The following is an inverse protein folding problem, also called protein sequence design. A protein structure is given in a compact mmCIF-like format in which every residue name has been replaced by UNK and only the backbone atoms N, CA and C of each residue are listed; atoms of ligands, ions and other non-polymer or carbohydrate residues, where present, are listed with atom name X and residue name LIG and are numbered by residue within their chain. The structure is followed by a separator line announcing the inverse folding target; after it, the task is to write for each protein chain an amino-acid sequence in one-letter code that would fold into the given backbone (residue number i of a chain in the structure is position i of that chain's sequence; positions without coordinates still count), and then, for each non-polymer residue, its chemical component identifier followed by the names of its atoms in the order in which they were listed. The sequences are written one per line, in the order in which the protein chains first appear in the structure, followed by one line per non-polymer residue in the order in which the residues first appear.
data_IF_551027674446
#
_entry.id   IF_551027674446
#
_cell.length_a   1.000
_cell.length_b   1.000
_cell.length_c   1.000
_cell.angle_alpha   90.00
_cell.angle_beta   90.00
_cell.angle_gamma   90.00
#
_symmetry.space_group_name_H-M   'P 1'
#
loop_
_entity.id
_entity.type
_entity.pdbx_description
1 polymer ?
#
# COMPACT_ATOMS: atom_id res chain seq x y z
N UNK A 1 -15.25 -6.73 -19.32
CA UNK A 1 -15.11 -7.51 -18.77
C UNK A 1 -13.45 -7.43 -18.31
N UNK A 2 -13.54 -8.51 -17.24
CA UNK A 2 -11.77 -8.21 -16.49
C UNK A 2 -10.96 -9.03 -17.33
N UNK A 3 -9.80 -8.61 -17.87
CA UNK A 3 -8.67 -9.52 -18.11
C UNK A 3 -8.17 -10.38 -17.53
N UNK A 4 -8.67 -11.54 -16.81
CA UNK A 4 -8.44 -12.36 -15.83
C UNK A 4 -6.84 -13.03 -15.88
N UNK A 5 -6.48 -13.22 -17.03
CA UNK A 5 -5.39 -13.49 -17.46
C UNK A 5 -3.71 -12.75 -17.49
N UNK A 6 -4.36 -11.16 -17.80
CA UNK A 6 -3.26 -10.62 -17.37
C UNK A 6 -3.32 -9.82 -16.16
N UNK A 7 -4.42 -9.97 -15.86
CA UNK A 7 -4.55 -10.12 -13.91
C UNK A 7 -3.47 -10.48 -12.75
N UNK A 8 -4.08 -11.52 -13.51
CA UNK A 8 -2.80 -12.98 -12.31
C UNK A 8 -1.64 -13.39 -12.65
N UNK A 9 -1.64 -13.05 -14.05
CA UNK A 9 0.13 -12.42 -14.77
C UNK A 9 0.83 -11.51 -13.77
N UNK A 10 0.07 -10.47 -13.62
CA UNK A 10 0.59 -9.05 -13.00
C UNK A 10 0.97 -9.12 -11.76
N UNK A 11 -0.17 -9.99 -10.84
CA UNK A 11 0.20 -10.52 -9.84
C UNK A 11 1.51 -11.34 -9.29
N UNK A 12 1.97 -11.79 -10.66
CA UNK A 12 4.02 -12.06 -9.67
C UNK A 12 4.77 -10.93 -10.00
N UNK A 13 4.40 -9.92 -10.78
CA UNK A 13 4.97 -8.85 -10.32
C UNK A 13 5.85 -8.65 -9.09
N UNK A 14 7.29 -8.23 -8.72
CA UNK A 14 7.57 -7.73 -7.68
C UNK A 14 7.62 -6.54 -7.17
N UNK A 15 7.02 -5.80 -6.21
CA UNK A 15 7.43 -4.75 -5.89
C UNK A 15 9.09 -4.46 -4.85
N UNK A 16 9.23 -3.48 -4.87
CA UNK A 16 10.41 -2.73 -4.02
C UNK A 16 11.81 -2.80 -5.40
N UNK A 17 11.71 -3.23 -6.42
CA UNK A 17 12.57 -2.86 -7.39
C UNK A 17 13.64 -1.55 -7.35
N UNK A 18 13.25 -0.52 -7.03
CA UNK A 18 13.79 0.39 -6.87
C UNK A 18 14.37 1.18 -5.41
N UNK A 19 14.33 0.21 -4.42
CA UNK A 19 14.39 0.69 -3.22
C UNK A 19 15.75 -0.37 -2.93
N UNK A 20 17.31 0.28 -2.72
CA UNK A 20 17.94 -0.39 -2.37
C UNK A 20 18.45 -1.35 -1.16
N UNK A 21 17.66 -1.42 -0.33
CA UNK A 21 17.03 -2.13 1.18
C UNK A 21 16.20 -2.96 1.38
N UNK A 22 14.93 -3.34 -0.17
CA UNK A 22 14.32 -4.00 -0.36
C UNK A 22 13.95 -4.57 -1.46
N UNK A 23 15.00 -4.87 -2.29
CA UNK A 23 14.85 -5.11 -3.90
C UNK A 23 15.17 -6.61 -3.74
N UNK A 24 16.02 -6.86 -3.19
CA UNK A 24 16.08 -8.55 -2.73
C UNK A 24 15.41 -9.17 -2.03
N UNK A 25 13.82 -8.18 -1.29
CA UNK A 25 13.33 -8.74 -0.78
C UNK A 25 12.08 -9.23 -1.50
N UNK A 26 11.50 -10.67 -1.82
CA UNK A 26 10.27 -10.42 -2.88
C UNK A 26 9.33 -10.63 -2.02
N UNK A 27 8.59 -9.49 -2.43
CA UNK A 27 7.19 -9.53 -2.13
C UNK A 27 6.36 -8.68 -3.98
N UNK A 28 5.38 -9.98 -3.95
CA UNK A 28 4.57 -9.55 -5.17
C UNK A 28 3.32 -8.82 -4.93
N UNK A 29 2.63 -8.40 -6.31
CA UNK A 29 1.63 -7.61 -6.02
C UNK A 29 0.67 -8.44 -5.63
N UNK A 30 0.87 -9.66 -5.84
CA UNK A 30 -0.42 -10.61 -4.95
C UNK A 30 -1.13 -10.78 -3.62
N UNK A 31 0.23 -10.78 -3.01
CA UNK A 31 1.01 -10.87 -1.80
C UNK A 31 0.44 -9.56 -1.09
N UNK A 32 1.08 -8.17 -1.76
CA UNK A 32 0.53 -6.98 -1.65
C UNK A 32 -0.67 -6.68 -1.07
N UNK A 33 -1.46 -6.94 -2.90
CA UNK A 33 -3.36 -6.69 -2.49
C UNK A 33 -3.75 -7.51 -1.89
N UNK A 34 -3.37 -8.83 -1.64
CA UNK A 34 -4.31 -9.56 0.19
C UNK A 34 -3.75 -9.38 0.98
N UNK A 35 -2.98 -8.44 1.46
CA UNK A 35 -2.42 -7.66 2.70
C UNK A 35 -3.45 -6.80 2.83
N UNK A 36 -3.67 -5.48 1.75
CA UNK A 36 -4.54 -4.44 1.66
C UNK A 36 -5.72 -4.72 1.77
N UNK A 37 -5.96 -5.63 1.40
CA UNK A 37 -7.66 -6.30 0.93
C UNK A 37 -7.83 -6.76 2.99
N UNK A 38 -6.98 -7.45 3.19
CA UNK A 38 -7.18 -8.20 4.52
C UNK A 38 -7.78 -7.11 5.87
N UNK A 39 -6.96 -5.92 5.54
CA UNK A 39 -6.41 -4.67 6.53
C UNK A 39 -7.78 -4.46 6.71
N UNK A 40 -8.56 -3.62 5.39
CA UNK A 40 -9.59 -3.17 4.81
C UNK A 40 -10.85 -4.01 5.97
N UNK A 41 -10.70 -6.02 5.66
CA UNK A 41 -11.92 -6.33 6.21
C UNK A 41 -11.54 -6.23 8.13
N UNK A 42 -10.22 -6.01 7.91
CA UNK A 42 -10.15 -6.24 9.53
C UNK A 42 -10.70 -4.91 10.32
N UNK A 43 -10.42 -3.27 10.08
CA UNK A 43 -10.37 -2.11 10.55
C UNK A 43 -11.71 -1.50 9.33
N UNK A 44 -11.89 -1.65 8.46
CA UNK A 44 -13.30 -0.76 8.05
C UNK A 44 -14.54 -1.30 8.26
N UNK A 45 -15.55 -0.66 9.14
CA UNK A 45 -16.47 -0.89 9.68
C UNK A 45 -17.34 -1.71 8.74
N UNK A 46 -17.91 -1.56 7.40
CA UNK A 46 -18.10 -1.82 7.00
C UNK A 46 -18.06 -1.74 4.80
N UNK A 47 -16.79 -2.14 4.68
CA UNK A 47 -15.94 -1.90 3.24
C UNK A 47 -17.01 -2.23 2.35
N UNK A 48 -16.96 -1.16 1.15
CA UNK A 48 -17.92 -1.39 -0.05
C UNK A 48 -17.37 -2.79 -0.48
N UNK A 49 -17.91 -3.46 -1.92
CA UNK A 49 -17.20 -3.98 -2.80
C UNK A 49 -16.38 -3.21 -3.28
N UNK A 50 -16.87 -2.33 -3.88
CA UNK A 50 -15.75 -1.23 -4.46
C UNK A 50 -14.61 -1.64 -3.52
N UNK A 51 -13.99 -0.40 -2.63
CA UNK A 51 -13.25 -0.53 -1.95
C UNK A 51 -12.69 -1.62 -2.20
N UNK A 52 -12.83 -3.29 -1.88
CA UNK A 52 -11.99 -4.37 -1.19
C UNK A 52 -11.79 -4.54 -2.63
N UNK A 53 -12.71 -4.54 -3.80
CA UNK A 53 -12.35 -4.48 -5.47
C UNK A 53 -11.35 -4.00 -5.34
N UNK A 54 -11.07 -2.71 -5.12
CA UNK A 54 -9.59 -1.27 -5.70
C UNK A 54 -8.93 -1.94 -5.11
N UNK A 55 -8.61 -2.50 -3.53
CA UNK A 55 -8.06 -3.38 -2.71
C UNK A 55 -6.58 -4.09 -3.00
N UNK A 56 -7.64 -5.18 -4.05
CA UNK A 56 -7.35 -6.41 -4.59
C UNK A 56 -6.20 -5.93 -5.82
N UNK A 57 -6.84 -4.67 -6.99
CA UNK A 57 -6.16 -4.10 -8.19
C UNK A 57 -5.52 -2.73 -8.09
N UNK A 58 -5.22 -2.46 -7.26
CA UNK A 58 -5.15 -0.91 -6.96
C UNK A 58 -3.42 -0.84 -7.71
N UNK A 59 -2.47 -1.32 -7.73
CA UNK A 59 -1.44 -1.76 -8.13
C UNK A 59 -1.38 -2.43 -9.13
N UNK A 60 -2.88 -3.14 -10.03
CA UNK A 60 -2.96 -3.74 -11.81
C UNK A 60 -1.83 -3.55 -12.60
N UNK A 61 -1.51 -2.07 -12.55
CA UNK A 61 -1.59 -1.16 -13.93
C UNK A 61 0.52 -1.30 -13.78
N UNK A 62 0.75 -1.98 -12.32
CA UNK A 62 2.32 -1.67 -12.16
C UNK A 62 3.36 -2.53 -13.16
N UNK A 63 2.80 -3.73 -13.50
CA UNK A 63 3.24 -5.03 -14.57
C UNK A 63 3.67 -4.02 -16.13
N UNK A 64 3.28 -3.46 -16.35
CA UNK A 64 3.19 -2.33 -17.33
C UNK A 64 3.81 -0.95 -17.68
N UNK A 65 3.52 -0.45 -15.75
CA UNK A 65 4.14 0.99 -16.11
C UNK A 65 4.79 1.06 -15.49
N UNK A 66 5.65 0.42 -14.40
CA UNK A 66 6.54 0.52 -13.51
C UNK A 66 5.80 1.21 -12.58
N UNK A 67 6.66 0.57 -11.30
CA UNK A 67 6.21 2.19 -9.78
C UNK A 67 7.20 3.20 -9.82
N UNK A 68 7.42 4.20 -9.69
CA UNK A 68 8.05 4.82 -9.30
C UNK A 68 8.67 5.53 -7.24
N UNK A 69 9.99 5.43 -7.27
CA UNK A 69 9.83 5.76 -6.28
C UNK A 69 9.37 7.06 -5.56
N UNK A 70 8.47 6.96 -3.84
CA UNK A 70 8.12 8.16 -3.57
C UNK A 70 8.99 9.46 -3.72
N UNK A 71 10.14 9.19 -3.18
CA UNK A 71 10.71 11.01 -3.58
C UNK A 71 11.10 11.46 -4.63
N UNK A 72 10.51 10.33 -6.02
CA UNK A 72 10.63 10.67 -7.31
C UNK A 72 9.64 11.30 -7.55
N UNK A 73 8.58 10.85 -6.85
CA UNK A 73 7.17 11.22 -7.50
C UNK A 73 6.48 12.92 -6.66
N UNK A 74 7.60 12.82 -5.75
CA UNK A 74 7.45 14.09 -5.11
C UNK A 74 8.38 15.47 -5.39
N UNK A 75 9.42 14.66 -6.08
CA UNK A 75 10.41 15.85 -6.73
C UNK A 75 9.78 16.11 -8.15
N UNK A 76 9.28 15.33 -8.43
CA UNK A 76 8.93 15.57 -10.08
C UNK A 76 7.45 15.48 -10.03
N UNK A 77 6.15 16.17 -9.84
CA UNK A 77 5.17 15.64 -9.55
C UNK A 77 4.29 16.17 -10.55
N UNK A 78 4.85 16.60 -12.15
CA UNK A 78 4.37 16.69 -13.48
C UNK A 78 5.03 14.79 -14.21
N UNK A 79 5.65 14.59 -13.56
CA UNK A 79 5.92 13.20 -13.96
C UNK A 79 4.86 12.15 -13.32
N UNK A 80 5.17 12.50 -12.11
CA UNK A 80 4.72 11.67 -11.06
C UNK A 80 2.50 11.67 -11.49
N UNK A 81 2.18 12.48 -12.14
CA UNK A 81 0.83 13.06 -12.80
C UNK A 81 0.56 11.98 -14.13
N UNK A 82 1.27 12.08 -14.89
CA UNK A 82 1.90 11.55 -16.26
C UNK A 82 1.81 9.61 -16.11
N UNK A 83 2.44 9.73 -15.07
CA UNK A 83 2.42 8.53 -14.75
C UNK A 83 1.32 7.53 -14.10
N UNK A 84 0.81 8.53 -13.12
CA UNK A 84 -0.55 8.22 -12.74
C UNK A 84 -1.62 8.09 -13.37
N UNK A 85 -2.04 8.84 -14.33
CA UNK A 85 -2.87 8.48 -15.74
C UNK A 85 -2.48 7.33 -16.13
N UNK A 86 -1.41 6.94 -16.85
CA UNK A 86 -1.12 5.85 -17.59
C UNK A 86 -1.38 4.57 -16.80
N UNK A 87 -1.02 4.61 -15.32
CA UNK A 87 -1.62 3.43 -14.55
C UNK A 87 -3.46 3.15 -14.77
N UNK A 88 -3.98 4.79 -14.57
CA UNK A 88 -5.37 4.59 -14.07
C UNK A 88 -6.18 4.04 -15.70
N UNK A 89 -5.24 4.67 -16.95
CA UNK A 89 -5.68 4.11 -18.23
C UNK A 89 -5.88 2.69 -18.27
N UNK A 90 -4.45 1.74 -17.78
CA UNK A 90 -4.20 0.43 -17.48
C UNK A 90 -5.28 -0.09 -16.70
N UNK A 91 -5.42 0.54 -15.72
CA UNK A 91 -6.77 -0.54 -14.76
C UNK A 91 -7.85 -0.03 -15.30
N UNK A 92 -8.29 0.87 -16.51
CA UNK A 92 -9.62 0.95 -17.21
C UNK A 92 -9.58 -0.64 -18.41
N UNK A 93 -8.43 -0.67 -18.89
CA UNK A 93 -8.37 -1.95 -19.91
C UNK A 93 -8.52 -2.91 -19.33
N UNK A 94 -7.75 -3.15 -18.27
CA UNK A 94 -8.11 -4.47 -17.46
C UNK A 94 -9.19 -4.74 -16.74
N UNK A 95 -10.10 -4.24 -16.69
CA UNK A 95 -11.55 -3.92 -16.27
C UNK A 95 -11.43 -3.69 -14.26
N UNK A 96 -10.67 -3.28 -13.73
CA UNK A 96 -10.53 -2.61 -12.80
C UNK A 96 -10.75 -0.80 -12.57
N UNK A 97 -11.53 -0.46 -13.04
CA UNK A 97 -11.34 0.94 -12.72
C UNK A 97 -11.81 1.32 -11.32
N UNK A 98 -10.97 2.13 -10.86
CA UNK A 98 -10.88 2.68 -9.29
C UNK A 98 -12.51 3.85 -9.11
N UNK A 99 -13.81 3.20 -8.65
CA UNK A 99 -14.85 3.75 -8.25
C UNK A 99 -14.80 3.78 -7.15
N UNK A 100 -13.97 5.09 -6.38
CA UNK A 100 -14.33 5.02 -5.13
C UNK A 100 -14.57 6.18 -4.58
N UNK A 101 -15.76 6.68 -3.67
CA UNK A 101 -15.60 7.75 -2.65
C UNK A 101 -14.46 8.43 -2.56
N UNK A 102 -14.57 9.82 -1.93
CA UNK A 102 -13.26 10.47 -1.16
C UNK A 102 -12.66 9.99 0.16
N UNK A 103 -13.73 9.38 0.54
CA UNK A 103 -13.52 8.52 1.78
C UNK A 103 -13.22 7.21 1.58
N UNK A 104 -13.49 6.57 1.03
CA UNK A 104 -12.73 5.02 0.30
C UNK A 104 -11.29 5.22 -0.09
N UNK A 105 -11.36 6.11 -0.91
CA UNK A 105 -9.94 6.25 -1.31
C UNK A 105 -9.27 6.81 -0.08
N UNK A 106 -9.14 7.59 0.96
CA UNK A 106 -8.79 7.46 2.69
C UNK A 106 -8.45 6.47 2.67
N UNK A 107 -9.26 5.42 2.82
CA UNK A 107 -9.44 3.88 3.57
C UNK A 107 -8.00 3.23 2.47
N UNK A 108 -8.45 3.01 1.52
CA UNK A 108 -7.50 2.28 0.29
C UNK A 108 -6.06 2.91 0.69
N UNK A 109 -5.89 4.23 0.65
CA UNK A 109 -4.11 4.69 0.89
C UNK A 109 -3.07 4.35 2.21
N UNK A 110 -4.13 4.52 3.43
CA UNK A 110 -4.18 4.24 4.96
C UNK A 110 -3.67 2.89 4.63
N UNK A 111 -4.30 1.67 4.33
CA UNK A 111 -4.36 0.52 4.18
C UNK A 111 -3.26 -0.08 3.04
N UNK A 112 -2.85 0.57 2.28
CA UNK A 112 -2.04 0.17 1.22
C UNK A 112 -0.75 0.42 1.90
N UNK A 113 -0.56 1.54 2.72
CA UNK A 113 0.63 1.99 3.32
C UNK A 113 0.97 1.66 4.90
N UNK A 114 -0.39 1.01 5.20
CA UNK A 114 0.14 -0.28 6.69
C UNK A 114 0.60 -1.47 6.00
N UNK A 115 0.09 -1.94 5.10
CA UNK A 115 0.43 -3.05 4.30
C UNK A 115 1.96 -3.11 4.15
N UNK A 116 2.34 -2.15 3.78
CA UNK A 116 3.34 -1.90 3.15
C UNK A 116 4.60 -1.66 4.51
N UNK A 117 4.43 -1.31 5.95
CA UNK A 117 4.84 -1.12 7.04
C UNK A 117 4.84 -2.47 7.40
N UNK A 118 3.55 -3.18 7.38
CA UNK A 118 3.53 -4.80 8.16
C UNK A 118 4.88 -5.58 7.46
N UNK A 119 4.63 -5.51 5.94
CA UNK A 119 5.42 -5.96 5.26
C UNK A 119 7.42 -5.74 6.22
N UNK A 120 7.65 -4.92 5.74
CA UNK A 120 8.75 -4.41 6.14
C UNK A 120 9.02 -4.84 7.48
N UNK A 121 8.22 -4.97 8.50
CA UNK A 121 8.07 -4.97 9.72
C UNK A 121 8.58 -6.80 9.78
N UNK A 122 7.74 -7.74 9.37
CA UNK A 122 8.00 -8.70 9.15
C UNK A 122 9.90 -9.13 8.14
N UNK A 123 9.86 -8.34 7.36
CA UNK A 123 10.74 -9.07 6.35
C UNK A 123 12.36 -8.45 6.71
N UNK A 124 12.29 -6.80 7.59
CA UNK A 124 13.58 -6.12 7.07
C UNK A 124 13.03 -5.29 8.90
N UNK A 125 12.63 -5.84 10.30
CA UNK A 125 12.54 -4.96 11.42
C UNK A 125 13.62 -4.25 11.43
N UNK A 126 14.31 -4.04 11.08
CA UNK A 126 16.06 -3.22 11.31
C UNK A 126 15.95 -1.89 10.95
N UNK A 127 15.23 -1.90 10.01
CA UNK A 127 14.72 -0.49 8.81
C UNK A 127 14.23 0.41 9.55
N UNK A 128 12.99 -0.24 10.55
CA UNK A 128 11.61 0.80 11.28
C UNK A 128 12.26 1.53 12.39
N UNK A 129 13.44 1.47 12.67
CA UNK A 129 14.13 2.53 13.03
C UNK A 129 14.22 4.23 12.74
N UNK A 130 14.49 3.66 10.66
CA UNK A 130 15.05 4.89 10.12
C UNK A 130 13.57 6.34 10.19
N UNK A 131 14.33 6.96 9.63
CA UNK A 131 13.42 8.29 9.67
C UNK A 131 11.82 8.20 8.34
N UNK A 132 12.39 7.34 7.44
CA UNK A 132 11.19 7.60 6.41
C UNK A 132 9.83 6.27 7.22
N UNK A 133 10.52 5.43 7.45
CA UNK A 133 9.34 4.11 7.79
C UNK A 133 8.46 4.66 9.46
N UNK A 134 9.91 5.94 10.00
CA UNK A 134 8.61 6.27 11.28
C UNK A 134 7.95 7.51 10.76
N UNK A 135 8.57 8.31 9.76
CA UNK A 135 7.29 8.84 9.52
C UNK A 135 6.20 8.15 8.44
N UNK A 136 6.52 7.28 7.72
CA UNK A 136 5.37 6.35 7.03
C UNK A 136 4.37 6.11 8.24
N UNK A 137 4.85 5.76 9.61
CA UNK A 137 4.05 5.63 10.85
C UNK A 137 3.09 6.02 11.06
N UNK A 138 3.37 7.15 11.37
CA UNK A 138 3.17 8.15 11.66
C UNK A 138 1.67 9.00 11.15
N UNK A 139 2.11 9.11 9.58
CA UNK A 139 0.97 9.22 8.53
C UNK A 139 -0.19 8.23 8.67
N UNK A 140 -0.23 6.95 8.54
CA UNK A 140 -0.76 6.12 9.01
C UNK A 140 -1.39 6.18 10.45
N UNK A 141 -0.81 6.36 11.11
CA UNK A 141 -1.66 6.66 13.00
C UNK A 141 -2.42 8.19 12.36
N UNK A 142 -1.40 9.09 12.21
CA UNK A 142 -2.57 9.94 11.62
C UNK A 142 -4.04 9.81 11.06
N UNK A 143 -3.94 9.19 9.89
CA UNK A 143 -4.57 8.52 8.60
C UNK A 143 -6.13 7.92 9.78
N UNK A 144 -5.42 7.25 10.66
CA UNK A 144 -6.54 5.99 11.37
C UNK A 144 -7.05 7.22 12.56
N UNK A 145 -6.30 8.08 12.84
CA UNK A 145 -7.45 8.94 13.81
C UNK A 145 -8.93 9.73 13.35
N UNK A 146 -8.19 10.14 12.07
CA UNK A 146 -9.37 10.75 10.90
C UNK A 146 -10.01 9.10 10.19
N UNK A 147 -10.21 8.50 10.15
CA UNK A 147 -11.27 7.25 9.65
C UNK A 147 -11.62 6.52 10.97
N UNK A 148 -10.90 6.67 11.73
CA UNK A 148 -12.03 6.41 13.53
C UNK A 148 -11.80 4.66 14.07
N UNK A 149 -10.19 4.34 13.09
CA UNK A 149 -9.53 3.16 13.73
C UNK A 149 -8.21 3.28 14.29
N UNK A 150 -7.74 4.37 15.05
CA UNK A 150 -7.02 4.43 15.53
C UNK A 150 -5.93 3.92 16.64
N UNK A 151 -7.45 2.90 17.25
CA UNK A 151 -7.07 1.99 18.56
C UNK A 151 -6.61 0.37 18.14
N UNK A 152 -7.17 -0.08 16.66
CA UNK A 152 -6.33 -1.09 16.15
C UNK A 152 -5.37 -1.05 15.59
N UNK A 153 -5.06 -0.02 14.89
CA UNK A 153 -3.68 0.91 13.93
C UNK A 153 -2.94 0.93 14.84
N UNK A 154 -2.86 1.70 15.93
CA UNK A 154 -1.53 1.92 17.27
C UNK A 154 -1.63 -0.13 18.18
N UNK A 155 -2.36 -0.21 18.24
CA UNK A 155 -2.76 -1.74 18.83
C UNK A 155 -1.80 -2.89 17.96
N UNK A 156 -2.01 -2.75 16.49
CA UNK A 156 -1.58 -3.49 15.71
C UNK A 156 0.17 -2.95 15.18
N UNK A 157 0.38 -1.86 15.15
CA UNK A 157 1.77 -0.86 14.98
C UNK A 157 2.63 -1.11 16.44
N UNK A 158 2.06 -1.51 17.40
CA UNK A 158 3.28 -1.72 18.87
C UNK A 158 3.37 -3.51 18.74
N UNK A 159 2.79 -4.25 18.01
CA UNK A 159 2.91 -5.66 17.65
C UNK A 159 3.89 -5.50 16.36
N UNK A 160 4.09 -4.88 15.58
CA UNK A 160 5.10 -5.09 14.28
C UNK A 160 6.29 -4.41 14.84
N UNK A 161 6.24 -3.32 15.70
CA UNK A 161 7.63 -2.88 15.89
C UNK A 161 7.61 -2.54 17.55
N UNK A 162 8.05 -4.20 18.59
CA UNK A 162 8.14 -3.78 19.77
C UNK A 162 9.31 -3.08 20.34
N UNK A 163 10.22 -3.61 19.31
CA UNK A 163 12.24 -2.47 19.78
C UNK A 163 11.42 -1.23 19.10
N UNK A 164 10.88 -0.37 19.27
CA UNK A 164 10.58 1.14 19.34
C UNK A 164 10.01 1.59 20.37
N UNK A 165 9.36 0.75 21.48
CA UNK A 165 8.27 1.23 22.34
C UNK A 165 9.13 0.53 23.56
N UNK A 166 10.30 -0.09 23.66
CA UNK A 166 11.36 -0.53 24.57
C UNK A 166 12.57 0.25 24.78
N UNK A 167 12.38 1.81 24.49
CA UNK A 167 14.16 2.69 24.18
C UNK A 167 13.65 3.15 25.20
N UNK A 168 14.16 2.79 26.10
CA UNK A 168 14.83 3.25 27.54
C UNK A 168 15.68 2.18 27.95
N UNK A 169 17.23 2.49 27.74
CA UNK A 169 18.15 1.81 28.55
C UNK A 169 19.70 2.92 28.26
#
# INVERSE_FOLDING_TARGET
MRDLHEILRGGYCTRWHANPDLAHVRETLAEHHARVAQILLALHPSPSRHLIDAALHHDAGEPECGDLPGPFKVAHPKIAAAHAACEAQRLVELGCPPNLSETELRWLKMADRLAAYAHVAHVRPDLLGRFDWRETLAEVVAQAWQLGCEVEVEALSARLAPQLIGGEA
#
